data_IF_101552492016
#
_entry.id   IF_101552492016
#
_cell.length_a   1.000
_cell.length_b   1.000
_cell.length_c   1.000
_cell.angle_alpha   90.00
_cell.angle_beta   90.00
_cell.angle_gamma   90.00
#
_symmetry.space_group_name_H-M   'P 1'
#
loop_
_entity.id
_entity.type
_entity.pdbx_description
1 polymer ?
#
# COMPACT_ATOMS: atom_id res chain seq x y z
N UNK A 1 16.15 10.25 9.24
CA UNK A 1 17.04 10.79 10.53
C UNK A 1 16.63 10.27 12.14
N UNK A 2 17.01 9.44 12.36
CA UNK A 2 16.80 9.02 14.08
C UNK A 2 16.59 9.76 14.99
N UNK A 3 15.26 10.18 15.28
CA UNK A 3 15.28 10.93 16.59
C UNK A 3 16.15 10.69 17.64
N UNK A 4 17.48 11.92 18.46
CA UNK A 4 17.79 11.39 19.04
C UNK A 4 17.69 11.78 20.36
N UNK A 5 16.44 12.16 20.38
CA UNK A 5 15.57 12.70 21.90
C UNK A 5 14.98 11.57 22.53
N UNK A 6 14.58 10.61 21.59
CA UNK A 6 14.06 9.07 22.26
C UNK A 6 14.77 8.30 23.32
N UNK A 7 15.82 8.16 23.11
CA UNK A 7 16.21 7.21 24.28
C UNK A 7 16.33 8.33 25.66
N UNK A 8 16.12 9.92 25.56
CA UNK A 8 16.25 10.67 26.49
C UNK A 8 14.64 10.44 27.19
N UNK A 9 13.99 10.50 26.66
CA UNK A 9 12.31 11.05 26.72
C UNK A 9 11.66 9.70 27.19
N UNK A 10 11.94 8.25 26.32
CA UNK A 10 11.47 7.13 26.33
C UNK A 10 11.76 6.37 27.53
N UNK A 11 10.44 7.09 28.60
CA UNK A 11 10.79 6.64 29.94
C UNK A 11 9.65 5.00 30.40
N UNK A 12 8.93 5.17 29.71
CA UNK A 12 7.68 3.66 29.93
C UNK A 12 8.10 3.11 29.05
N UNK A 13 8.15 1.49 30.17
CA UNK A 13 8.65 0.46 29.15
C UNK A 13 6.93 -0.55 29.73
N UNK A 14 6.71 -1.46 28.56
CA UNK A 14 5.74 -1.73 28.50
C UNK A 14 5.27 -2.24 29.89
N UNK A 15 6.04 -2.91 31.19
CA UNK A 15 5.65 -3.45 32.15
C UNK A 15 5.44 -2.19 33.29
N UNK A 16 5.63 -1.09 32.79
CA UNK A 16 5.64 0.42 33.61
C UNK A 16 3.93 0.88 33.78
N UNK A 17 3.39 0.59 32.43
CA UNK A 17 2.10 0.94 32.26
C UNK A 17 0.94 0.10 33.20
N UNK A 18 0.81 0.60 34.52
CA UNK A 18 -0.06 -0.74 35.44
C UNK A 18 -1.39 -0.47 34.91
N UNK A 19 -1.89 -1.56 34.88
CA UNK A 19 -3.17 -2.10 34.22
C UNK A 19 -4.39 -1.57 35.08
N UNK A 20 -4.20 -1.29 36.85
CA UNK A 20 -5.39 -0.37 37.13
C UNK A 20 -5.87 1.30 36.51
N UNK A 21 -4.60 1.67 36.13
CA UNK A 21 -4.56 3.23 35.52
C UNK A 21 -5.14 3.49 34.27
N UNK A 22 -5.44 2.22 33.04
CA UNK A 22 -6.01 2.19 31.63
C UNK A 22 -7.28 2.79 31.95
N UNK A 23 -7.74 3.85 31.53
CA UNK A 23 -9.08 4.32 31.48
C UNK A 23 -9.45 3.52 29.68
N UNK A 24 -10.91 2.95 30.03
CA UNK A 24 -11.31 2.62 28.94
C UNK A 24 -11.56 3.20 27.59
N UNK A 25 -11.09 4.66 27.71
CA UNK A 25 -11.10 5.54 26.81
C UNK A 25 -10.27 6.44 26.81
N UNK A 26 -9.23 7.01 26.05
CA UNK A 26 -8.46 7.81 26.02
C UNK A 26 -8.53 8.91 26.14
N UNK A 27 -8.96 9.62 27.06
CA UNK A 27 -9.30 11.42 27.03
C UNK A 27 -8.14 12.37 27.57
N UNK A 28 -7.90 13.25 26.88
CA UNK A 28 -7.32 13.94 27.14
C UNK A 28 -7.18 14.79 29.27
N UNK A 29 -6.01 14.60 29.39
CA UNK A 29 -6.27 14.54 31.11
C UNK A 29 -6.38 16.54 31.16
N UNK A 30 -6.67 17.48 30.60
CA UNK A 30 -6.93 18.85 30.35
C UNK A 30 -8.20 19.13 30.29
N UNK A 31 -8.95 18.79 28.69
CA UNK A 31 -9.87 19.31 27.97
C UNK A 31 -11.27 17.98 28.09
N UNK A 32 -10.26 16.37 28.89
CA UNK A 32 -11.60 15.53 28.42
C UNK A 32 -11.84 15.33 27.21
N UNK A 33 -11.18 15.87 26.14
CA UNK A 33 -11.61 15.17 24.43
C UNK A 33 -11.08 14.00 24.22
N UNK A 34 -11.84 13.17 23.88
CA UNK A 34 -11.49 12.48 22.97
C UNK A 34 -10.65 11.86 22.08
N UNK A 35 -10.83 13.53 21.07
CA UNK A 35 -10.05 13.09 19.63
C UNK A 35 -8.84 13.11 19.70
N UNK A 36 -8.18 12.52 19.60
CA UNK A 36 -7.08 12.48 19.09
C UNK A 36 -5.76 12.89 20.29
N UNK A 37 -5.79 11.51 21.30
CA UNK A 37 -5.56 11.25 22.24
C UNK A 37 -3.51 11.24 22.36
N UNK A 38 -2.59 11.72 23.01
CA UNK A 38 -1.42 11.95 22.74
C UNK A 38 -0.35 11.40 24.33
N UNK A 39 -0.33 10.04 24.22
CA UNK A 39 0.20 9.16 25.85
C UNK A 39 1.84 10.03 25.20
N UNK A 40 2.47 10.86 26.92
CA UNK A 40 3.63 11.28 26.82
C UNK A 40 4.64 10.14 27.14
N UNK A 41 5.46 9.49 26.53
CA UNK A 41 6.28 8.63 26.53
C UNK A 41 7.67 8.80 27.82
N UNK A 42 7.66 10.39 28.49
CA UNK A 42 8.68 10.01 29.56
C UNK A 42 7.61 9.80 30.99
N UNK A 43 6.12 10.39 31.14
CA UNK A 43 5.70 10.30 32.02
C UNK A 43 4.15 9.38 32.33
N UNK A 44 4.16 9.16 31.08
CA UNK A 44 2.50 8.57 30.53
C UNK A 44 0.89 9.69 30.50
N UNK A 45 0.89 10.93 30.33
CA UNK A 45 0.24 11.81 31.14
C UNK A 45 -0.51 11.17 29.32
N UNK A 46 -1.98 11.57 29.20
CA UNK A 46 -2.16 11.55 27.68
C UNK A 46 -2.99 13.09 27.49
N UNK A 47 -2.96 13.70 26.42
CA UNK A 47 -3.23 14.72 26.45
C UNK A 47 -3.23 14.90 24.66
N UNK A 48 -4.65 16.26 24.63
CA UNK A 48 -4.38 16.07 23.31
C UNK A 48 -4.24 16.79 21.74
N UNK A 49 -4.24 16.30 21.19
CA UNK A 49 -2.92 16.44 20.03
C UNK A 49 -2.99 18.15 19.51
N UNK A 50 -1.70 18.32 18.65
CA UNK A 50 -1.70 19.69 18.30
C UNK A 50 -2.70 20.41 17.72
N UNK A 51 -3.60 19.76 16.91
CA UNK A 51 -4.72 20.62 15.61
C UNK A 51 -5.49 20.30 16.68
N UNK A 52 -5.91 19.43 17.92
CA UNK A 52 -7.25 19.53 18.65
C UNK A 52 -7.64 20.17 19.88
N UNK A 53 -6.64 20.96 20.56
CA UNK A 53 -6.06 22.13 21.52
C UNK A 53 -4.65 22.59 21.81
N UNK A 54 -4.06 21.41 21.47
CA UNK A 54 -2.45 21.81 21.83
C UNK A 54 -1.92 21.39 23.03
N UNK A 55 -2.49 20.75 23.82
CA UNK A 55 -2.56 20.29 25.53
C UNK A 55 -0.86 19.00 25.23
N UNK A 56 -0.71 18.28 24.52
CA UNK A 56 0.65 17.73 24.26
C UNK A 56 1.17 18.21 23.93
N UNK A 57 1.64 19.93 23.24
CA UNK A 57 2.33 20.66 23.43
C UNK A 57 2.45 21.61 24.17
N UNK A 58 1.71 21.89 24.74
CA UNK A 58 2.00 22.54 26.07
C UNK A 58 2.58 21.87 27.55
N UNK A 59 2.59 20.69 27.37
CA UNK A 59 2.88 19.89 28.63
C UNK A 59 4.15 19.64 28.19
N UNK A 60 4.71 19.75 26.92
CA UNK A 60 6.44 19.88 26.50
C UNK A 60 6.97 21.03 27.04
N UNK A 61 6.22 22.32 26.86
CA UNK A 61 6.70 23.45 27.53
C UNK A 61 6.67 24.13 28.72
N UNK A 62 6.06 22.95 29.18
CA UNK A 62 5.41 23.11 30.88
C UNK A 62 6.68 22.52 31.74
N UNK A 63 6.69 21.19 31.75
CA UNK A 63 7.71 20.55 32.50
C UNK A 63 8.82 19.65 31.47
N UNK A 64 10.23 20.29 32.55
CA UNK A 64 11.31 19.97 31.85
C UNK A 64 11.59 19.74 30.80
N UNK A 65 11.73 20.67 29.98
CA UNK A 65 11.23 20.64 28.26
C UNK A 65 12.11 19.72 27.38
N UNK A 66 12.97 19.54 27.84
CA UNK A 66 14.13 18.19 26.91
C UNK A 66 13.69 16.43 26.97
N UNK A 67 12.64 16.50 28.40
CA UNK A 67 12.60 14.85 29.05
C UNK A 67 11.01 14.48 28.59
N UNK A 68 10.11 15.87 28.44
CA UNK A 68 9.04 15.16 27.98
C UNK A 68 9.00 15.62 26.16
N UNK A 69 9.98 15.07 25.48
CA UNK A 69 10.46 15.62 23.78
C UNK A 69 9.23 14.63 23.04
N UNK A 70 8.85 12.91 23.17
CA UNK A 70 8.34 12.60 22.80
C UNK A 70 7.26 11.90 23.29
N UNK A 71 5.98 11.70 22.20
CA UNK A 71 4.85 11.27 22.81
C UNK A 71 4.18 10.34 21.74
N UNK A 72 3.20 9.46 21.73
CA UNK A 72 2.64 8.71 21.21
C UNK A 72 0.74 8.58 21.17
N UNK A 73 0.74 8.60 19.14
CA UNK A 73 -0.69 8.72 19.58
C UNK A 73 -1.43 7.49 19.88
N UNK A 74 -2.33 7.42 20.20
CA UNK A 74 -3.38 6.31 21.30
C UNK A 74 -3.61 5.21 20.37
N UNK A 75 -4.38 5.51 19.26
CA UNK A 75 -5.38 4.92 18.58
C UNK A 75 -4.17 4.90 16.98
N UNK A 76 -3.00 5.23 16.42
CA UNK A 76 -2.34 5.03 15.40
C UNK A 76 -1.62 4.73 15.92
N UNK A 77 -0.52 4.89 16.84
CA UNK A 77 0.82 3.61 17.64
C UNK A 77 1.75 5.16 17.45
N UNK A 78 1.77 6.24 16.53
CA UNK A 78 2.41 6.92 15.83
C UNK A 78 3.43 7.88 16.88
N UNK A 79 4.87 8.24 17.04
CA UNK A 79 5.40 8.41 17.73
C UNK A 79 5.74 9.93 16.98
N UNK A 80 5.73 11.28 17.73
CA UNK A 80 6.22 12.45 17.41
C UNK A 80 7.19 13.07 18.43
N UNK A 81 8.30 13.56 17.70
CA UNK A 81 8.89 14.41 18.76
C UNK A 81 8.77 16.06 18.54
N UNK A 82 8.10 16.55 19.72
CA UNK A 82 7.65 18.38 19.39
C UNK A 82 9.15 19.02 19.26
N UNK A 83 10.37 18.24 19.72
CA UNK A 83 11.42 19.26 19.48
C UNK A 83 12.34 18.95 17.92
N UNK A 84 12.08 18.09 17.17
CA UNK A 84 12.63 17.78 16.08
C UNK A 84 11.33 18.02 15.29
N UNK A 85 10.36 18.04 15.51
CA UNK A 85 9.41 18.75 14.86
C UNK A 85 8.35 17.90 13.62
N UNK A 86 8.80 16.43 13.81
CA UNK A 86 8.63 15.28 13.06
C UNK A 86 8.78 13.64 13.75
N UNK A 87 7.73 12.71 12.44
CA UNK A 87 7.53 11.60 13.59
C UNK A 87 8.57 10.83 14.09
N UNK A 88 8.92 10.29 14.95
CA UNK A 88 10.13 9.29 15.54
C UNK A 88 9.38 7.73 14.52
N UNK A 89 11.01 7.30 13.82
CA UNK A 89 10.52 6.44 13.12
C UNK A 89 11.97 5.20 13.78
N UNK A 90 12.11 5.73 14.40
CA UNK A 90 13.57 4.96 15.37
C UNK A 90 12.86 3.90 16.52
N UNK A 91 13.30 3.01 17.11
CA UNK A 91 13.37 2.51 18.22
C UNK A 91 14.34 2.64 19.20
N UNK A 92 14.29 2.74 20.50
CA UNK A 92 14.88 2.90 21.82
C UNK A 92 16.16 1.42 21.35
N UNK A 93 17.32 1.49 22.10
CA UNK A 93 18.01 0.30 21.63
C UNK A 93 17.63 -0.63 22.44
N UNK A 94 16.61 -0.90 23.32
CA UNK A 94 16.08 -2.10 24.43
C UNK A 94 14.71 -2.58 23.38
N UNK A 95 14.03 -1.90 21.95
CA UNK A 95 12.52 -2.41 21.78
C UNK A 95 11.50 -1.54 22.29
N UNK A 96 11.90 -0.86 23.48
CA UNK A 96 10.70 -0.47 24.15
C UNK A 96 9.60 -0.13 23.41
N UNK A 97 10.02 1.02 22.42
CA UNK A 97 9.07 1.29 21.45
C UNK A 97 7.71 0.54 21.01
N UNK A 98 8.37 -0.55 20.15
CA UNK A 98 8.01 -2.24 19.75
C UNK A 98 6.85 -2.58 20.64
N UNK A 99 8.02 -2.80 21.92
CA UNK A 99 7.12 -3.62 23.09
C UNK A 99 5.58 -2.99 23.67
N UNK A 100 5.95 -1.46 23.68
CA UNK A 100 4.65 -0.21 23.96
C UNK A 100 3.27 -0.79 22.73
N UNK A 101 3.89 -0.66 21.46
CA UNK A 101 2.84 -0.42 20.17
C UNK A 101 2.36 -1.93 20.54
N UNK A 102 2.89 -2.86 21.02
CA UNK A 102 2.48 -4.45 20.69
C UNK A 102 1.45 -4.77 22.10
N UNK A 103 1.55 -3.99 23.44
CA UNK A 103 0.87 -3.85 24.22
C UNK A 103 -0.46 -3.15 24.19
N UNK A 104 -0.30 -1.60 23.73
CA UNK A 104 -1.28 -1.42 23.50
C UNK A 104 -2.14 -1.89 22.41
N UNK A 105 -2.12 -2.00 21.39
CA UNK A 105 -2.70 -3.04 20.43
C UNK A 105 -3.23 -4.16 21.16
N UNK A 106 -2.77 -5.11 21.82
CA UNK A 106 -3.47 -6.17 22.57
C UNK A 106 -4.72 -5.15 23.53
N UNK A 107 -4.68 -4.69 23.79
CA UNK A 107 -5.75 -3.85 24.87
C UNK A 107 -6.83 -3.65 23.96
N UNK A 108 -6.44 -2.59 22.50
CA UNK A 108 -7.49 -1.46 21.60
C UNK A 108 -8.13 -2.94 20.92
N UNK A 109 -7.73 -4.55 21.17
CA UNK A 109 -8.41 -5.09 20.20
C UNK A 109 -9.95 -5.88 20.60
N UNK A 110 -11.13 -5.75 20.16
CA UNK A 110 -12.35 -5.87 20.55
C UNK A 110 -12.41 -7.75 20.61
N UNK A 111 -11.61 -8.35 20.10
CA UNK A 111 -11.52 -9.75 19.80
C UNK A 111 -11.23 -10.71 21.58
N UNK A 112 -10.54 -10.04 22.29
CA UNK A 112 -10.11 -11.16 23.85
C UNK A 112 -10.74 -11.31 24.62
N UNK A 113 -12.30 -11.14 24.50
CA UNK A 113 -13.56 -11.51 25.22
C UNK A 113 -14.17 -13.12 25.28
N UNK A 114 -13.53 -13.70 24.28
CA UNK A 114 -14.71 -15.06 24.05
C UNK A 114 -13.57 -15.92 23.74
N UNK A 115 -12.22 -16.30 23.95
CA UNK A 115 -10.81 -17.46 24.06
C UNK A 115 -10.88 -18.10 25.24
N UNK A 116 -11.19 -18.07 26.09
CA UNK A 116 -10.74 -18.09 27.58
C UNK A 116 -11.47 -19.74 27.81
N UNK A 117 -12.20 -20.62 26.52
CA UNK A 117 -12.71 -21.99 27.33
C UNK A 117 -12.50 -23.06 25.99
N UNK A 118 -11.33 -22.80 25.45
CA UNK A 118 -10.69 -23.76 24.39
C UNK A 118 -9.02 -24.03 24.70
N UNK A 119 -8.06 -24.69 25.70
CA UNK A 119 -6.96 -25.16 25.82
C UNK A 119 -6.73 -25.66 26.78
N UNK A 120 -7.41 -26.71 27.18
CA UNK A 120 -7.32 -27.87 28.27
C UNK A 120 -7.41 -29.23 27.68
N UNK A 121 -6.72 -29.49 26.67
CA UNK A 121 -6.26 -30.71 26.12
C UNK A 121 -4.67 -30.26 25.51
N UNK A 122 -3.18 -30.69 25.55
CA UNK A 122 -2.66 -31.63 26.29
C UNK A 122 -1.38 -31.34 26.48
N UNK A 123 -0.76 -31.72 27.77
CA UNK A 123 0.59 -31.37 28.64
C UNK A 123 0.83 -33.02 28.98
N UNK A 124 1.47 -33.24 28.54
CA UNK A 124 2.40 -34.85 28.80
C UNK A 124 3.28 -34.81 27.01
N UNK A 125 4.69 -34.61 26.99
CA UNK A 125 5.41 -35.08 28.11
C UNK A 125 6.61 -34.19 28.05
N UNK A 126 7.44 -34.22 29.02
CA UNK A 126 8.52 -33.24 29.26
C UNK A 126 10.07 -34.07 28.88
N UNK A 127 10.77 -33.60 28.60
CA UNK A 127 12.04 -33.96 28.84
C UNK A 127 13.02 -34.42 27.75
N UNK A 128 13.43 -34.20 26.98
CA UNK A 128 15.35 -34.43 27.27
C UNK A 128 15.85 -33.66 25.67
N UNK A 129 17.60 -33.38 26.08
CA UNK A 129 18.18 -33.16 24.65
C UNK A 129 18.64 -31.60 24.33
N UNK A 130 18.75 -31.06 25.34
CA UNK A 130 20.20 -30.09 24.65
C UNK A 130 21.53 -30.76 24.53
N UNK A 131 21.28 -31.04 23.35
CA UNK A 131 22.85 -31.21 22.72
C UNK A 131 23.14 -31.69 20.99
N UNK A 132 23.66 -30.77 19.97
CA UNK A 132 24.48 -30.99 19.25
C UNK A 132 24.06 -31.88 17.82
N UNK A 133 23.97 -31.01 16.53
CA UNK A 133 24.06 -31.68 15.42
C UNK A 133 24.50 -30.42 14.73
N UNK A 134 25.58 -29.50 14.66
CA UNK A 134 26.81 -29.64 12.97
C UNK A 134 25.88 -29.30 12.02
N UNK A 135 25.60 -28.89 11.74
CA UNK A 135 25.93 -28.55 9.87
C UNK A 135 25.38 -29.57 9.27
N UNK A 136 23.99 -29.61 8.16
CA UNK A 136 24.20 -29.87 6.99
C UNK A 136 23.97 -28.44 6.17
N UNK A 137 25.26 -28.00 5.25
CA UNK A 137 25.06 -26.87 4.25
C UNK A 137 24.38 -27.40 3.38
N UNK A 138 22.96 -27.17 3.55
CA UNK A 138 22.33 -27.23 1.73
C UNK A 138 23.36 -26.12 0.88
N UNK A 139 24.12 -26.74 0.08
CA UNK A 139 24.61 -26.26 -0.89
C UNK A 139 23.17 -26.30 -1.87
N UNK A 140 22.25 -25.51 -2.30
CA UNK A 140 21.89 -25.35 -3.24
C UNK A 140 20.41 -24.28 -3.03
N UNK A 141 20.72 -23.08 -1.94
CA UNK A 141 20.15 -22.03 -1.57
C UNK A 141 20.63 -20.89 -2.66
N UNK A 142 19.59 -20.44 -3.93
CA UNK A 142 20.21 -19.77 -4.78
C UNK A 142 19.88 -18.48 -3.68
N UNK A 143 20.88 -17.17 -3.66
CA UNK A 143 20.82 -16.50 -2.80
C UNK A 143 19.94 -14.99 -2.99
N UNK A 144 18.72 -15.38 -3.77
CA UNK A 144 17.28 -14.61 -4.87
C UNK A 144 16.87 -13.70 -3.88
N UNK A 145 16.46 -14.38 -2.73
CA UNK A 145 15.21 -13.50 -1.86
C UNK A 145 15.79 -13.36 -0.56
N UNK A 146 15.76 -12.19 -0.21
CA UNK A 146 16.26 -11.28 1.24
C UNK A 146 14.30 -10.57 1.70
N UNK A 147 14.38 -10.59 2.59
CA UNK A 147 13.40 -10.55 3.36
C UNK A 147 13.08 -8.94 3.74
N UNK A 148 12.00 -8.23 3.45
CA UNK A 148 12.46 -6.83 3.80
C UNK A 148 11.64 -6.56 5.57
N UNK A 149 12.51 -5.43 6.22
CA UNK A 149 11.92 -5.71 7.72
C UNK A 149 10.59 -4.87 7.69
N UNK A 150 9.78 -5.61 8.54
CA UNK A 150 8.90 -4.67 8.70
C UNK A 150 8.97 -3.36 10.08
N UNK A 151 8.66 -2.64 9.76
CA UNK A 151 9.08 -0.82 10.28
C UNK A 151 7.81 -0.61 11.23
N UNK A 152 6.55 -1.83 11.96
CA UNK A 152 5.29 -1.22 11.73
C UNK A 152 3.99 -1.70 11.87
N UNK A 153 3.85 -0.94 10.98
CA UNK A 153 2.85 -1.39 9.47
C UNK A 153 2.92 -1.47 8.15
N UNK A 154 4.07 -1.81 7.92
CA UNK A 154 4.60 -1.53 6.28
C UNK A 154 4.49 -2.90 5.40
N UNK A 155 3.70 -3.51 6.23
CA UNK A 155 3.24 -5.05 5.42
C UNK A 155 2.58 -4.45 3.35
N UNK A 156 2.09 -3.60 3.54
CA UNK A 156 1.10 -3.40 2.42
C UNK A 156 2.46 -3.02 1.15
N UNK A 157 3.39 -1.89 2.10
CA UNK A 157 4.81 -1.37 0.97
C UNK A 157 5.69 -3.00 0.68
N UNK A 158 6.30 -3.25 1.69
CA UNK A 158 6.77 -4.96 1.92
C UNK A 158 5.94 -5.82 0.50
N UNK A 159 5.16 -5.71 0.63
CA UNK A 159 4.43 -6.64 -0.49
C UNK A 159 4.40 -6.26 -2.13
N UNK A 160 4.46 -5.30 -2.09
CA UNK A 160 4.45 -4.63 -3.34
C UNK A 160 5.82 -4.21 -3.52
N UNK A 161 7.00 -4.25 -3.19
CA UNK A 161 8.12 -3.88 -3.04
C UNK A 161 8.75 -5.51 -3.62
N UNK A 162 8.27 -6.48 -2.87
CA UNK A 162 8.67 -7.83 -2.94
C UNK A 162 8.54 -8.19 -4.70
N UNK A 163 6.76 -8.11 -4.39
CA UNK A 163 6.25 -8.32 -6.50
C UNK A 163 6.96 -7.41 -7.21
N UNK A 164 7.18 -6.39 -7.29
CA UNK A 164 7.89 -5.81 -8.32
C UNK A 164 9.34 -5.97 -8.12
N UNK A 165 9.93 -6.04 -7.62
CA UNK A 165 11.41 -6.99 -6.95
C UNK A 165 11.36 -8.22 -7.97
N UNK A 166 10.68 -9.22 -8.12
CA UNK A 166 10.49 -10.32 -9.12
C UNK A 166 10.17 -10.10 -10.69
N UNK A 167 9.67 -8.93 -10.94
CA UNK A 167 9.53 -8.66 -11.99
C UNK A 167 10.83 -8.44 -12.96
N UNK A 168 11.34 -9.60 -13.90
CA UNK A 168 12.98 -9.24 -14.30
C UNK A 168 13.42 -7.82 -14.69
N UNK A 169 12.26 -8.32 -15.82
CA UNK A 169 12.34 -6.46 -17.02
C UNK A 169 12.75 -5.11 -16.42
N UNK A 170 11.31 -5.36 -15.27
CA UNK A 170 11.41 -4.22 -14.17
C UNK A 170 12.20 -3.76 -13.99
N UNK A 171 12.93 -4.79 -13.36
CA UNK A 171 14.15 -5.01 -12.17
C UNK A 171 15.55 -4.38 -12.99
N UNK A 172 15.65 -5.17 -14.22
CA UNK A 172 16.55 -5.23 -15.13
C UNK A 172 16.71 -3.90 -16.08
N UNK A 173 15.74 -3.34 -16.53
CA UNK A 173 16.09 -2.27 -16.43
C UNK A 173 16.23 -0.87 -15.38
N UNK A 174 15.79 -0.85 -14.49
CA UNK A 174 15.73 -0.04 -13.43
C UNK A 174 17.38 -0.10 -12.54
N UNK A 175 17.77 -1.13 -12.55
CA UNK A 175 19.39 -1.83 -12.40
C UNK A 175 20.57 -1.15 -13.11
N UNK A 176 19.85 -1.07 -14.39
CA UNK A 176 20.94 -0.72 -15.07
C UNK A 176 20.94 0.88 -15.81
N UNK A 177 20.05 1.70 -14.85
CA UNK A 177 19.98 3.49 -14.73
C UNK A 177 21.38 3.68 -14.11
N UNK A 178 21.99 4.75 -15.19
CA UNK A 178 23.14 5.27 -14.33
C UNK A 178 22.70 6.12 -13.49
N UNK A 179 23.98 6.27 -12.39
CA UNK A 179 23.47 7.13 -11.19
C UNK A 179 22.88 8.48 -11.69
N UNK A 180 21.43 9.17 -11.17
CA UNK A 180 20.74 10.03 -11.95
C UNK A 180 21.00 11.16 -10.59
N UNK A 181 22.13 11.22 -9.80
CA UNK A 181 22.68 12.38 -9.08
C UNK A 181 22.88 12.96 -9.32
N UNK A 182 23.27 13.01 -10.56
CA UNK A 182 24.17 13.71 -11.86
C UNK A 182 23.64 14.82 -12.78
N UNK A 183 22.26 14.24 -12.94
CA UNK A 183 21.63 14.91 -14.11
C UNK A 183 20.30 16.10 -13.36
N UNK A 184 20.76 15.93 -11.83
CA UNK A 184 19.88 16.72 -11.15
C UNK A 184 20.34 18.31 -11.31
N UNK A 185 21.89 18.68 -11.28
CA UNK A 185 22.18 20.00 -11.13
C UNK A 185 22.03 20.43 -12.89
N UNK A 186 21.34 19.74 -13.67
CA UNK A 186 20.65 20.17 -15.18
C UNK A 186 19.30 20.65 -14.96
N UNK A 187 18.43 20.13 -14.22
CA UNK A 187 17.07 20.00 -13.85
C UNK A 187 16.72 21.28 -13.19
N UNK A 188 17.33 22.41 -13.02
CA UNK A 188 17.20 22.97 -12.40
C UNK A 188 15.76 24.13 -12.31
N UNK A 189 15.11 23.62 -13.38
CA UNK A 189 14.15 24.71 -13.65
C UNK A 189 12.74 23.83 -14.11
N UNK A 190 12.61 22.34 -13.40
CA UNK A 190 11.37 21.83 -13.37
C UNK A 190 11.27 21.83 -11.53
N UNK A 191 9.47 22.09 -10.96
CA UNK A 191 9.13 22.48 -10.07
C UNK A 191 8.73 21.18 -9.10
N UNK A 192 9.43 19.90 -9.27
CA UNK A 192 8.50 18.36 -8.72
C UNK A 192 9.90 17.69 -8.26
N UNK A 193 11.40 18.07 -7.85
CA UNK A 193 12.36 17.43 -7.01
C UNK A 193 11.47 18.22 -5.25
N UNK A 194 11.15 17.89 -4.15
CA UNK A 194 11.06 18.13 -3.08
C UNK A 194 12.59 18.11 -2.69
N UNK A 195 12.98 19.39 -1.82
CA UNK A 195 14.27 20.19 -1.30
C UNK A 195 13.90 19.42 0.17
N UNK A 196 14.90 18.71 0.64
CA UNK A 196 14.97 18.57 1.95
C UNK A 196 14.96 19.73 2.68
N UNK A 197 14.93 19.80 4.22
CA UNK A 197 15.20 20.97 5.07
C UNK A 197 16.70 21.13 4.80
N UNK A 198 18.14 20.30 4.33
CA UNK A 198 18.84 20.41 4.04
C UNK A 198 19.66 20.49 2.76
N UNK A 199 18.54 20.76 1.79
CA UNK A 199 18.95 21.83 0.87
C UNK A 199 19.58 20.32 -0.74
N UNK A 200 18.91 19.16 0.05
CA UNK A 200 18.90 17.88 -0.97
C UNK A 200 17.65 17.82 -1.86
N UNK A 201 18.20 17.32 -3.50
CA UNK A 201 16.27 16.95 -3.97
C UNK A 201 16.11 15.29 -4.18
N UNK A 202 15.48 14.93 -3.50
CA UNK A 202 15.10 13.58 -3.23
C UNK A 202 14.21 13.03 -4.77
N UNK A 203 15.18 11.52 -4.54
CA UNK A 203 14.26 11.55 -6.24
C UNK A 203 13.83 9.76 -5.96
N UNK A 204 12.92 9.66 -6.13
CA UNK A 204 12.22 7.86 -5.61
C UNK A 204 12.35 7.03 -6.64
N UNK A 205 13.01 7.19 -7.95
CA UNK A 205 13.74 6.25 -8.68
C UNK A 205 14.81 5.72 -8.33
N UNK A 206 15.54 6.71 -7.82
CA UNK A 206 17.28 6.53 -7.34
C UNK A 206 17.06 5.27 -5.81
N UNK A 207 16.16 5.85 -4.91
CA UNK A 207 15.90 4.94 -3.69
C UNK A 207 15.16 3.91 -4.20
N UNK A 208 14.55 3.99 -4.68
CA UNK A 208 13.97 2.24 -5.01
C UNK A 208 14.98 1.87 -5.90
N UNK A 209 15.43 1.91 -6.51
CA UNK A 209 17.30 1.51 -7.22
C UNK A 209 17.80 0.87 -6.54
N UNK A 210 18.19 1.80 -5.62
CA UNK A 210 19.33 0.74 -4.52
C UNK A 210 18.55 0.10 -3.57
N UNK A 211 17.29 -0.13 -3.52
CA UNK A 211 16.45 -0.77 -3.09
C UNK A 211 16.10 -2.06 -3.74
N UNK A 212 16.07 -2.20 -4.85
CA UNK A 212 15.91 -3.18 -5.89
C UNK A 212 17.27 -4.04 -5.91
N UNK A 213 18.45 -3.30 -5.85
CA UNK A 213 19.83 -4.04 -6.07
C UNK A 213 19.84 -4.70 -4.96
N UNK A 214 19.80 -4.07 -3.72
CA UNK A 214 19.87 -4.59 -2.64
C UNK A 214 19.17 -5.96 -2.50
N UNK A 215 17.63 -6.16 -2.75
CA UNK A 215 16.90 -7.30 -2.55
C UNK A 215 17.22 -8.33 -3.26
N UNK A 216 18.01 -7.94 -4.80
CA UNK A 216 18.77 -9.02 -5.78
C UNK A 216 19.86 -9.34 -5.11
N UNK A 217 20.71 -8.55 -4.68
CA UNK A 217 21.97 -8.72 -4.54
C UNK A 217 22.42 -10.20 -3.19
N UNK A 218 20.99 -10.14 -2.71
CA UNK A 218 20.88 -11.64 -1.68
C UNK A 218 21.90 -11.44 -0.44
N UNK A 219 20.96 -10.90 0.66
CA UNK A 219 21.80 -10.65 2.17
C UNK A 219 20.93 -11.89 2.80
N UNK A 220 21.71 -12.53 4.07
CA UNK A 220 21.30 -13.30 4.96
C UNK A 220 20.47 -12.77 6.09
N UNK A 221 20.31 -11.31 6.09
CA UNK A 221 19.63 -10.49 7.08
C UNK A 221 18.99 -9.73 6.41
N UNK A 222 17.51 -9.68 7.03
CA UNK A 222 16.24 -8.87 6.13
C UNK A 222 16.71 -7.65 5.73
N UNK A 223 16.66 -6.60 4.93
CA UNK A 223 16.94 -5.44 4.29
C UNK A 223 15.92 -4.60 5.00
N UNK A 224 16.08 -3.29 5.32
CA UNK A 224 15.37 -2.00 5.81
C UNK A 224 14.88 -1.08 4.96
N UNK A 225 14.30 -0.77 4.21
CA UNK A 225 14.54 0.13 3.46
C UNK A 225 13.56 1.52 3.55
N UNK A 226 14.55 1.96 4.98
CA UNK A 226 14.19 3.51 5.75
C UNK A 226 14.32 4.51 4.80
N UNK A 227 15.65 4.35 4.10
CA UNK A 227 15.89 6.01 2.71
C UNK A 227 14.45 5.71 1.63
N UNK A 228 14.03 4.74 1.47
CA UNK A 228 12.70 4.72 0.42
C UNK A 228 11.63 5.12 1.27
N UNK A 229 11.36 4.26 2.34
CA UNK A 229 10.54 5.01 3.01
C UNK A 229 9.98 6.53 3.36
N UNK A 230 11.72 6.71 3.98
CA UNK A 230 11.79 8.74 4.15
C UNK A 230 11.33 9.33 2.59
N UNK A 231 11.57 8.64 1.61
CA UNK A 231 10.97 10.02 0.63
C UNK A 231 9.92 10.05 0.29
N UNK A 232 9.04 8.71 0.28
CA UNK A 232 7.70 7.95 0.11
C UNK A 232 6.85 8.85 0.96
N UNK A 233 7.36 8.92 2.60
CA UNK A 233 6.55 10.30 3.35
C UNK A 233 6.54 11.68 2.61
N UNK A 234 7.63 11.84 2.10
CA UNK A 234 7.94 13.35 1.79
C UNK A 234 7.12 13.70 0.82
N UNK A 235 7.38 12.69 -0.05
CA UNK A 235 6.72 12.75 -1.51
C UNK A 235 4.68 12.42 -0.99
N UNK A 236 4.40 11.84 -0.77
CA UNK A 236 2.76 11.27 -0.22
C UNK A 236 2.76 11.58 1.72
N UNK A 237 2.27 12.37 1.77
CA UNK A 237 2.00 12.91 3.25
C UNK A 237 0.79 11.96 3.76
N UNK A 238 0.02 11.52 2.54
CA UNK A 238 -1.01 10.04 3.52
C UNK A 238 -0.56 8.85 3.86
N UNK A 239 0.51 8.51 3.10
CA UNK A 239 1.18 7.40 3.28
C UNK A 239 1.98 7.54 5.02
N UNK A 240 2.17 9.26 5.28
CA UNK A 240 3.17 8.82 6.70
C UNK A 240 2.27 8.62 7.83
N UNK A 241 3.10 8.02 8.79
CA UNK A 241 3.25 7.74 9.93
C UNK A 241 3.04 5.93 9.70
N UNK A 242 2.17 5.42 10.98
CA UNK A 242 2.20 4.03 11.08
C UNK A 242 0.77 3.43 11.11
N UNK A 243 0.03 4.09 9.90
CA UNK A 243 -1.67 3.37 9.68
C UNK A 243 -1.02 2.34 8.41
N UNK A 244 -2.00 1.32 8.60
CA UNK A 244 -2.49 0.49 7.48
C UNK A 244 -2.51 0.60 6.54
N UNK A 245 -2.58 0.61 5.21
CA UNK A 245 -3.38 1.46 4.27
C UNK A 245 -3.11 0.24 2.81
N UNK A 246 -3.91 0.51 1.87
CA UNK A 246 -4.18 -0.46 0.76
C UNK A 246 -2.71 -0.29 -0.03
N UNK A 247 -2.65 -1.67 -0.73
CA UNK A 247 -1.43 -2.14 -1.07
C UNK A 247 -1.50 -1.63 -2.69
N UNK A 248 -2.82 -2.01 -3.57
CA UNK A 248 -3.48 -0.93 -3.92
C UNK A 248 -2.82 0.19 -4.80
N UNK A 249 -3.57 1.08 -3.99
CA UNK A 249 -3.20 2.40 -3.82
C UNK A 249 -1.72 2.75 -3.68
N UNK A 250 -0.98 2.20 -2.92
CA UNK A 250 0.42 2.28 -3.12
C UNK A 250 0.85 1.94 -3.67
N UNK A 251 0.70 0.89 -4.43
CA UNK A 251 1.72 0.16 -5.80
C UNK A 251 0.99 1.37 -7.23
N UNK A 252 -0.15 1.62 -7.34
CA UNK A 252 -0.49 2.98 -8.32
C UNK A 252 0.32 4.19 -7.95
N UNK A 253 0.24 4.43 -7.10
CA UNK A 253 1.28 5.67 -6.72
C UNK A 253 2.96 5.24 -6.74
N UNK A 254 3.28 4.15 -6.52
CA UNK A 254 4.62 4.47 -6.88
C UNK A 254 5.07 3.81 -8.08
N UNK A 255 3.90 3.36 -9.50
CA UNK A 255 4.39 3.38 -10.69
C UNK A 255 4.23 5.05 -11.39
N UNK A 256 2.64 5.75 -10.89
CA UNK A 256 2.66 6.77 -11.26
C UNK A 256 3.71 7.52 -10.97
N UNK A 257 4.18 7.92 -9.92
CA UNK A 257 5.10 8.71 -9.34
C UNK A 257 6.71 8.17 -10.42
N UNK A 258 7.23 6.83 -10.49
CA UNK A 258 8.12 6.28 -10.37
C UNK A 258 8.10 6.36 -12.28
N UNK A 259 6.79 6.70 -13.09
CA UNK A 259 6.32 7.11 -14.67
C UNK A 259 6.62 8.71 -14.54
N UNK A 260 6.60 9.63 -13.88
CA UNK A 260 6.49 10.80 -14.08
C UNK A 260 7.95 11.42 -13.77
N UNK A 261 8.94 10.83 -12.88
CA UNK A 261 10.22 10.79 -12.31
C UNK A 261 10.79 10.60 -14.03
N UNK A 262 11.11 9.33 -14.07
CA UNK A 262 11.71 9.30 -15.44
C UNK A 262 11.04 9.44 -16.77
N UNK A 263 10.35 10.45 -16.73
CA UNK A 263 9.86 11.07 -18.42
C UNK A 263 10.51 12.19 -18.00
N UNK A 264 10.85 12.68 -16.76
CA UNK A 264 11.12 13.94 -16.96
C UNK A 264 13.26 13.92 -16.55
N UNK A 265 13.60 12.52 -16.18
CA UNK A 265 14.87 12.39 -16.56
C UNK A 265 15.73 12.23 -17.55
N UNK A 266 14.83 11.17 -18.25
CA UNK A 266 15.12 10.50 -19.22
C UNK A 266 13.85 10.36 -20.43
N UNK A 267 14.02 12.31 -20.88
CA UNK A 267 13.12 11.62 -22.40
C UNK A 267 13.49 11.04 -23.10
N UNK A 268 13.16 9.84 -23.67
CA UNK A 268 13.23 8.90 -24.16
C UNK A 268 13.05 9.38 -26.05
N UNK A 269 14.24 9.28 -26.66
CA UNK A 269 13.79 9.51 -28.22
C UNK A 269 13.24 8.98 -29.20
N UNK A 270 12.07 7.95 -29.02
CA UNK A 270 11.56 7.55 -29.89
C UNK A 270 10.57 7.74 -30.11
N UNK A 271 10.03 7.70 -31.24
CA UNK A 271 8.68 8.28 -31.77
C UNK A 271 8.31 6.91 -32.39
N UNK A 272 8.62 5.85 -32.01
CA UNK A 272 7.85 4.54 -32.10
C UNK A 272 7.71 3.86 -31.00
N UNK A 273 7.40 4.31 -30.01
CA UNK A 273 7.02 3.46 -28.45
C UNK A 273 5.41 3.18 -29.12
N UNK A 274 5.37 1.91 -28.60
CA UNK A 274 3.92 2.09 -28.75
C UNK A 274 2.71 2.18 -27.55
N UNK A 275 3.48 2.61 -26.65
CA UNK A 275 2.72 3.31 -25.77
C UNK A 275 2.80 4.91 -25.67
N UNK A 276 2.09 5.83 -25.93
CA UNK A 276 1.79 6.91 -25.95
C UNK A 276 1.22 7.35 -24.59
N UNK A 277 2.36 8.15 -23.38
CA UNK A 277 1.73 8.65 -22.50
C UNK A 277 1.05 10.01 -22.96
N UNK A 278 0.61 10.22 -21.91
CA UNK A 278 -0.48 11.71 -22.11
C UNK A 278 0.80 12.84 -23.27
N UNK A 279 1.01 12.51 -23.95
CA UNK A 279 1.84 13.72 -25.35
C UNK A 279 2.84 12.75 -25.59
N UNK A 280 2.71 12.10 -26.22
CA UNK A 280 3.66 11.15 -26.97
C UNK A 280 4.82 10.56 -26.18
N UNK A 281 4.77 10.57 -25.16
CA UNK A 281 6.48 9.90 -24.24
C UNK A 281 5.97 8.82 -23.20
N UNK A 282 6.93 7.68 -23.48
CA UNK A 282 6.59 6.53 -22.50
C UNK A 282 8.38 6.19 -21.46
N UNK A 283 7.27 5.86 -20.79
CA UNK A 283 8.91 4.80 -20.17
C UNK A 283 8.64 3.51 -19.87
N UNK A 284 9.40 3.35 -18.96
CA UNK A 284 9.37 1.61 -18.56
C UNK A 284 8.20 0.88 -18.17
N UNK A 285 7.79 2.00 -17.08
CA UNK A 285 6.38 1.40 -16.38
C UNK A 285 5.54 1.22 -17.27
N UNK A 286 4.99 2.14 -18.54
CA UNK A 286 4.09 2.05 -19.23
C UNK A 286 4.39 1.05 -20.54
N UNK A 287 5.90 1.25 -20.73
CA UNK A 287 6.43 -0.33 -21.32
C UNK A 287 5.80 -1.99 -21.26
N UNK A 288 6.13 -2.17 -19.62
CA UNK A 288 6.29 -2.92 -19.14
C UNK A 288 4.54 -3.30 -18.31
N UNK A 289 4.15 -2.29 -17.75
CA UNK A 289 2.80 -2.80 -17.71
C UNK A 289 1.51 -1.95 -18.35
N UNK A 290 1.66 -1.13 -19.03
CA UNK A 290 1.18 -0.41 -20.08
C UNK A 290 -0.33 -0.92 -20.94
N UNK A 291 -1.30 -1.16 -20.46
CA UNK A 291 -2.28 -1.66 -21.77
C UNK A 291 -3.22 -0.87 -22.17
N UNK A 292 -4.30 -0.69 -23.19
CA UNK A 292 -5.36 -0.39 -23.72
C UNK A 292 -6.81 -0.74 -23.66
N UNK A 293 -7.16 -0.27 -22.95
CA UNK A 293 -8.77 -0.29 -23.27
C UNK A 293 -9.48 0.12 -24.12
N UNK A 294 -10.60 -0.57 -24.49
CA UNK A 294 -11.56 0.55 -25.86
C UNK A 294 -12.69 0.18 -25.08
N UNK A 295 -13.29 1.55 -24.54
CA UNK A 295 -14.52 1.58 -24.44
C UNK A 295 -15.57 1.85 -25.43
N UNK A 296 -16.45 1.11 -25.85
CA UNK A 296 -17.83 1.16 -26.80
C UNK A 296 -18.80 1.15 -26.00
N UNK A 297 -19.83 2.67 -26.21
CA UNK A 297 -21.18 2.86 -25.78
C UNK A 297 -21.83 3.47 -26.53
N UNK A 298 -23.27 2.48 -26.60
CA UNK A 298 -23.79 2.44 -28.10
C UNK A 298 -25.27 2.89 -27.45
N UNK A 299 -26.19 3.76 -27.93
CA UNK A 299 -27.22 4.59 -27.25
C UNK A 299 -28.40 3.95 -27.78
N UNK A 300 -29.16 3.54 -27.17
CA UNK A 300 -30.00 2.31 -27.63
C UNK A 300 -31.31 3.07 -28.29
N UNK A 301 -31.41 4.64 -28.34
CA UNK A 301 -32.44 4.98 -29.01
C UNK A 301 -32.39 5.41 -30.35
N UNK A 302 -31.05 5.63 -30.85
CA UNK A 302 -30.45 5.66 -32.44
C UNK A 302 -29.24 4.78 -32.60
N UNK A 303 -28.82 3.80 -31.85
CA UNK A 303 -28.13 2.76 -32.27
C UNK A 303 -26.16 3.73 -32.39
N UNK A 304 -26.26 5.13 -32.57
CA UNK A 304 -24.91 5.71 -32.54
C UNK A 304 -23.96 4.85 -31.14
N UNK A 305 -22.96 4.20 -32.02
CA UNK A 305 -21.90 3.94 -31.47
C UNK A 305 -20.52 4.89 -31.27
N UNK A 306 -19.97 5.08 -29.94
CA UNK A 306 -18.87 5.95 -29.45
C UNK A 306 -18.02 4.81 -29.28
N UNK A 307 -16.55 5.03 -29.39
CA UNK A 307 -15.88 4.22 -29.20
C UNK A 307 -14.38 5.57 -27.79
N UNK A 308 -13.62 5.23 -27.31
CA UNK A 308 -13.16 5.70 -26.37
C UNK A 308 -12.12 4.36 -25.96
N UNK A 309 -10.82 5.14 -26.10
CA UNK A 309 -9.40 3.74 -25.78
C UNK A 309 -8.76 5.19 -24.79
N UNK A 310 -8.66 4.01 -23.53
CA UNK A 310 -8.15 4.30 -22.23
C UNK A 310 -7.25 3.51 -22.12
N UNK A 311 -5.91 4.27 -21.98
CA UNK A 311 -5.01 3.71 -21.42
C UNK A 311 -5.08 2.73 -19.67
N UNK A 312 -4.23 1.95 -19.27
CA UNK A 312 -4.41 1.42 -17.81
C UNK A 312 -3.29 0.34 -17.88
N UNK A 313 -2.99 0.97 -16.61
CA UNK A 313 -1.40 -0.06 -15.94
C UNK A 313 -2.01 -1.21 -14.56
N UNK A 314 -3.47 -1.05 -14.52
CA UNK A 314 -3.82 -2.73 -13.99
C UNK A 314 -5.08 -2.40 -14.40
N UNK A 315 -5.60 -3.38 -14.31
CA UNK A 315 -7.25 -4.17 -14.38
C UNK A 315 -7.73 -4.10 -12.63
N UNK A 316 -9.02 -3.50 -12.86
CA UNK A 316 -9.65 -3.62 -10.54
C UNK A 316 -11.12 -4.56 -11.36
N UNK A 317 -11.32 -5.73 -11.19
CA UNK A 317 -12.41 -7.05 -11.54
C UNK A 317 -12.83 -6.48 -10.09
N UNK A 318 -14.25 -6.74 -10.76
CA UNK A 318 -15.08 -6.95 -9.94
C UNK A 318 -15.64 -8.47 -9.64
N UNK A 319 -16.19 -8.58 -8.02
CA UNK A 319 -16.22 -9.97 -7.84
C UNK A 319 -18.13 -10.03 -7.81
N UNK A 320 -18.31 -11.13 -8.49
CA UNK A 320 -19.82 -10.95 -9.36
C UNK A 320 -20.56 -11.75 -7.91
N UNK A 321 -21.46 -10.91 -7.55
CA UNK A 321 -22.20 -10.52 -6.38
C UNK A 321 -23.10 -12.21 -6.05
N UNK A 322 -23.23 -12.67 -7.20
CA UNK A 322 -24.03 -14.39 -6.57
C UNK A 322 -22.80 -15.50 -5.81
N UNK A 323 -21.56 -14.66 -6.19
CA UNK A 323 -20.78 -15.90 -4.86
C UNK A 323 -20.25 -14.55 -3.96
N UNK A 324 -20.89 -13.67 -3.87
CA UNK A 324 -20.67 -13.22 -2.34
C UNK A 324 -21.69 -13.15 -1.16
N UNK A 325 -23.13 -14.15 -1.73
CA UNK A 325 -24.03 -13.71 -1.13
C UNK A 325 -24.04 -15.28 -0.12
N UNK A 326 -23.63 -15.15 1.36
CA UNK A 326 -23.91 -16.70 2.75
C UNK A 326 -25.32 -17.07 2.32
N UNK A 327 -26.28 -16.32 1.67
CA UNK A 327 -27.46 -16.99 1.85
C UNK A 327 -27.77 -17.65 0.93
N UNK A 328 -27.10 -18.53 -0.47
CA UNK A 328 -26.63 -19.36 -1.37
C UNK A 328 -26.72 -20.43 -0.37
N UNK A 329 -26.91 -21.26 0.30
CA UNK A 329 -27.60 -22.55 1.57
C UNK A 329 -28.54 -23.18 1.04
N UNK A 330 -29.57 -22.27 0.43
CA UNK A 330 -30.46 -23.00 -0.45
C UNK A 330 -31.19 -23.33 -1.78
N UNK A 331 -29.86 -23.26 -2.47
CA UNK A 331 -30.07 -24.15 -3.73
C UNK A 331 -29.07 -25.09 -4.56
N UNK A 332 -29.33 -26.50 -4.16
CA UNK A 332 -28.42 -27.32 -4.95
C UNK A 332 -28.38 -27.62 -6.10
N UNK A 333 -27.58 -27.44 -6.71
CA UNK A 333 -27.12 -27.47 -8.42
C UNK A 333 -26.51 -26.27 -8.69
N UNK A 334 -25.73 -25.23 -8.14
CA UNK A 334 -24.37 -24.43 -8.91
C UNK A 334 -23.55 -24.28 -7.89
N UNK A 335 -22.20 -25.24 -7.52
CA UNK A 335 -21.41 -25.41 -6.36
C UNK A 335 -20.01 -24.78 -7.58
N UNK A 336 -20.14 -24.06 -8.02
CA UNK A 336 -19.42 -23.14 -8.37
C UNK A 336 -18.38 -22.39 -7.99
N UNK A 337 -16.98 -22.50 -7.79
CA UNK A 337 -15.89 -21.83 -7.35
C UNK A 337 -15.33 -20.69 -8.51
N UNK A 338 -15.89 -19.60 -7.63
CA UNK A 338 -15.55 -18.28 -8.13
C UNK A 338 -14.18 -18.45 -9.31
N UNK A 339 -13.92 -18.06 -10.38
CA UNK A 339 -13.05 -18.21 -11.11
C UNK A 339 -12.16 -16.59 -11.58
N UNK A 340 -11.16 -16.88 -11.83
CA UNK A 340 -10.67 -15.17 -12.62
C UNK A 340 -11.42 -14.32 -13.33
N UNK A 341 -11.33 -16.04 -14.69
CA UNK A 341 -12.28 -16.08 -15.47
C UNK A 341 -13.38 -15.24 -15.11
N UNK A 342 -14.34 -15.73 -14.40
CA UNK A 342 -15.66 -15.23 -14.27
C UNK A 342 -15.42 -13.94 -14.14
N UNK A 343 -14.75 -13.40 -13.04
CA UNK A 343 -14.25 -11.64 -12.96
C UNK A 343 -14.28 -10.78 -14.10
N UNK A 344 -13.30 -11.63 -14.81
CA UNK A 344 -13.17 -11.13 -16.67
C UNK A 344 -13.92 -10.82 -17.62
N UNK A 345 -14.70 -11.98 -17.61
CA UNK A 345 -16.30 -12.27 -18.16
C UNK A 345 -16.57 -10.72 -17.60
N UNK A 346 -17.08 -10.63 -16.36
CA UNK A 346 -18.27 -10.08 -15.74
C UNK A 346 -17.59 -8.34 -15.99
N UNK A 347 -16.17 -8.01 -16.36
CA UNK A 347 -15.64 -7.20 -16.46
C UNK A 347 -15.84 -6.53 -18.40
N UNK A 348 -15.55 -7.27 -18.88
CA UNK A 348 -16.12 -6.83 -20.37
C UNK A 348 -17.60 -7.55 -21.01
N UNK A 349 -18.63 -8.16 -19.94
CA UNK A 349 -20.28 -8.15 -20.08
C UNK A 349 -20.74 -6.84 -20.43
N UNK A 350 -21.42 -6.81 -21.80
CA UNK A 350 -22.31 -5.92 -22.04
C UNK A 350 -23.05 -5.28 -20.27
N UNK A 351 -22.86 -4.05 -20.22
CA UNK A 351 -23.95 -3.02 -19.09
C UNK A 351 -24.59 -2.16 -19.21
N UNK A 352 -26.04 -2.27 -18.96
CA UNK A 352 -26.39 -0.72 -19.46
C UNK A 352 -26.51 0.04 -18.35
N UNK A 353 -26.18 1.51 -18.88
CA UNK A 353 -25.88 2.63 -17.62
C UNK A 353 -27.11 3.04 -16.86
N UNK A 354 -26.69 2.97 -15.79
CA UNK A 354 -28.09 3.43 -15.03
C UNK A 354 -28.38 4.82 -15.11
N UNK A 355 -30.00 4.89 -14.74
CA UNK A 355 -30.41 6.50 -14.91
C UNK A 355 -29.96 7.50 -14.53
N UNK A 356 -28.96 7.20 -13.09
CA UNK A 356 -27.62 8.31 -12.69
C UNK A 356 -26.49 8.56 -13.58
N UNK A 357 -26.19 7.74 -14.72
CA UNK A 357 -24.99 7.75 -15.27
C UNK A 357 -25.23 7.66 -16.97
N UNK A 358 -26.81 8.33 -17.14
CA UNK A 358 -27.31 8.57 -18.74
C UNK A 358 -26.04 9.14 -19.77
N UNK A 359 -25.50 8.62 -20.74
CA UNK A 359 -24.44 9.04 -21.49
C UNK A 359 -24.98 10.22 -21.97
N UNK A 360 -24.54 11.16 -23.00
CA UNK A 360 -24.70 12.26 -23.52
C UNK A 360 -24.75 11.92 -24.94
N UNK A 361 -25.98 11.35 -25.46
CA UNK A 361 -25.61 10.97 -27.19
C UNK A 361 -25.40 12.13 -27.97
N UNK A 362 -24.28 12.77 -28.68
CA UNK A 362 -23.92 13.24 -29.78
C UNK A 362 -24.99 13.29 -30.95
N UNK A 363 -25.31 12.59 -31.43
CA UNK A 363 -26.83 12.50 -32.44
C UNK A 363 -28.27 13.02 -31.54
N UNK A 364 -28.61 12.14 -30.78
CA UNK A 364 -29.64 12.87 -30.11
C UNK A 364 -30.12 14.02 -28.99
N UNK A 365 -28.38 14.86 -29.16
CA UNK A 365 -28.18 16.35 -28.28
C UNK A 365 -28.78 16.09 -26.84
N UNK A 366 -29.22 15.13 -26.31
CA UNK A 366 -30.01 14.49 -24.75
C UNK A 366 -28.83 13.20 -24.04
N UNK A 367 -29.18 13.19 -22.81
CA UNK A 367 -28.90 11.76 -22.06
C UNK A 367 -29.97 10.99 -22.31
N UNK A 368 -29.37 9.69 -22.61
CA UNK A 368 -29.73 8.41 -23.02
C UNK A 368 -29.80 7.63 -22.54
N UNK A 369 -30.28 6.59 -22.22
CA UNK A 369 -30.26 4.88 -22.43
C UNK A 369 -28.94 4.61 -23.25
N UNK A 370 -28.15 4.20 -22.61
CA UNK A 370 -27.04 3.30 -23.52
C UNK A 370 -26.49 2.41 -23.21
N UNK A 371 -25.71 1.41 -24.05
CA UNK A 371 -25.25 0.11 -23.11
C UNK A 371 -23.70 0.37 -23.43
N UNK A 372 -22.75 0.02 -22.37
CA UNK A 372 -21.38 0.27 -22.15
C UNK A 372 -20.41 -1.45 -22.29
N UNK A 373 -19.56 -1.36 -23.37
CA UNK A 373 -18.94 -2.06 -22.80
C UNK A 373 -17.61 -1.96 -23.08
N UNK A 374 -16.45 -2.63 -21.87
CA UNK A 374 -15.11 -2.97 -22.48
C UNK A 374 -14.36 -4.38 -23.41
N UNK A 375 -13.47 -3.87 -24.10
CA UNK A 375 -12.65 -4.30 -24.63
C UNK A 375 -11.04 -4.11 -24.37
N UNK A 376 -10.23 -5.25 -24.44
CA UNK A 376 -9.13 -5.39 -24.15
C UNK A 376 -8.19 -4.98 -25.65
N UNK A 377 -7.37 -3.95 -25.79
CA UNK A 377 -7.82 -3.50 -27.31
C UNK A 377 -5.79 -4.12 -27.57
N UNK A 378 -5.00 -3.59 -26.37
CA UNK A 378 -3.33 -4.04 -26.49
C UNK A 378 -3.49 -4.50 -24.74
N UNK A 379 -2.68 -5.21 -24.63
CA UNK A 379 -2.44 -6.23 -23.15
C UNK A 379 -0.92 -5.72 -23.07
N UNK A 380 -0.89 -5.69 -21.69
CA UNK A 380 0.90 -4.96 -21.49
C UNK A 380 1.75 -6.45 -21.19
N UNK A 381 2.68 -6.20 -21.30
CA UNK A 381 3.99 -7.41 -21.08
C UNK A 381 3.80 -8.10 -19.49
N UNK A 382 3.08 -7.13 -18.50
CA UNK A 382 3.38 -7.35 -17.43
C UNK A 382 1.69 -6.90 -16.95
N UNK A 383 0.90 -7.79 -16.69
CA UNK A 383 -0.88 -7.72 -16.57
C UNK A 383 -0.82 -7.61 -15.08
N UNK A 384 -0.92 -6.70 -14.33
CA UNK A 384 -1.69 -6.69 -12.74
C UNK A 384 -3.40 -6.65 -12.82
N UNK A 385 -3.61 -7.46 -12.58
CA UNK A 385 -5.35 -7.88 -11.64
C UNK A 385 -5.45 -7.28 -10.34
N UNK A 386 -6.05 -6.59 -9.89
CA UNK A 386 -6.86 -5.88 -8.53
C UNK A 386 -8.19 -6.45 -8.34
N UNK A 387 -8.55 -7.41 -7.39
CA UNK A 387 -9.64 -7.79 -6.83
C UNK A 387 -10.68 -7.16 -6.60
N UNK A 388 -11.53 -6.27 -6.81
CA UNK A 388 -12.42 -5.26 -5.82
C UNK A 388 -13.38 -5.95 -4.03
N UNK A 389 -11.84 -6.31 -3.28
CA UNK A 389 -12.62 -6.88 -2.36
C UNK A 389 -13.23 -6.03 -1.20
N UNK A 390 -13.76 -4.59 -1.78
CA UNK A 390 -14.37 -3.94 -0.48
C UNK A 390 -15.55 -3.60 -1.28
N UNK A 391 -16.95 -3.93 -0.76
CA UNK A 391 -17.91 -2.87 -1.16
C UNK A 391 -18.65 -2.36 -0.27
N UNK A 392 -18.82 -0.85 -0.27
CA UNK A 392 -20.04 -0.08 0.47
C UNK A 392 -21.16 -0.28 0.19
N UNK A 393 -21.61 -0.97 1.43
CA UNK A 393 -23.41 -0.42 1.83
C UNK A 393 -23.51 0.73 2.09
N UNK A 394 -24.76 1.21 2.28
CA UNK A 394 -25.01 2.60 3.11
C UNK A 394 -24.66 2.89 4.33
N UNK A 395 -24.46 1.82 4.74
CA UNK A 395 -23.64 1.64 6.28
C UNK A 395 -22.41 1.64 7.25
N UNK A 396 -21.43 0.66 5.87
CA UNK A 396 -20.69 0.01 6.56
C UNK A 396 -20.16 -0.38 5.27
N UNK A 397 -18.74 -0.84 5.43
CA UNK A 397 -17.61 -1.24 4.54
C UNK A 397 -18.02 -2.72 4.42
N UNK A 398 -17.57 -3.41 3.54
CA UNK A 398 -17.78 -4.85 3.58
C UNK A 398 -16.69 -5.42 2.80
N UNK A 399 -16.21 -6.46 3.53
CA UNK A 399 -14.72 -7.01 2.74
C UNK A 399 -15.22 -8.37 2.33
N UNK A 400 -15.08 -8.77 1.39
CA UNK A 400 -15.36 -10.12 0.42
C UNK A 400 -14.12 -11.31 0.76
N UNK A 401 -14.72 -11.72 1.07
CA UNK A 401 -13.72 -13.21 1.60
C UNK A 401 -14.03 -14.52 0.86
N UNK A 402 -14.39 -14.17 -0.57
CA UNK A 402 -15.07 -15.32 -1.27
C UNK A 402 -13.67 -15.75 -2.11
N UNK A 403 -13.07 -16.53 -2.06
CA UNK A 403 -11.56 -17.49 -2.75
C UNK A 403 -11.85 -17.20 -4.21
N UNK A 404 -11.28 -16.62 -4.88
CA UNK A 404 -10.92 -16.83 -6.51
C UNK A 404 -9.93 -17.63 -6.94
N UNK A 405 -9.90 -18.69 -7.27
CA UNK A 405 -9.44 -19.44 -7.89
C UNK A 405 -8.41 -19.09 -9.74
N UNK A 406 -7.20 -19.00 -9.17
CA UNK A 406 -6.95 -18.29 -10.35
C UNK A 406 -5.70 -19.38 -11.38
N UNK A 407 -5.49 -19.60 -12.33
CA UNK A 407 -4.48 -20.08 -12.78
C UNK A 407 -3.23 -19.51 -12.59
N UNK A 408 -2.23 -20.26 -11.98
CA UNK A 408 -0.66 -20.10 -11.91
C UNK A 408 0.12 -20.21 -13.18
N UNK A 409 -0.41 -20.75 -14.37
CA UNK A 409 0.00 -20.81 -15.58
C UNK A 409 -1.04 -20.82 -16.33
N UNK A 410 -0.80 -20.29 -17.97
CA UNK A 410 -1.85 -20.26 -19.23
C UNK A 410 -3.25 -19.30 -19.12
N UNK A 411 -2.71 -18.27 -18.49
CA UNK A 411 -4.46 -17.39 -18.64
C UNK A 411 -4.52 -16.95 -20.33
N UNK A 412 -5.58 -18.04 -20.43
CA UNK A 412 -5.59 -17.45 -22.31
C UNK A 412 -7.08 -15.90 -21.53
N UNK A 413 -6.14 -14.72 -22.57
CA UNK A 413 -6.68 -13.52 -22.26
C UNK A 413 -7.57 -13.44 -23.61
N UNK A 414 -7.33 -13.98 -25.11
CA UNK A 414 -7.91 -14.35 -26.43
C UNK A 414 -9.21 -13.50 -26.75
N UNK A 415 -10.05 -14.46 -25.33
CA UNK A 415 -11.43 -14.03 -25.70
C UNK A 415 -11.82 -12.63 -25.00
N UNK A 416 -10.79 -12.15 -24.11
CA UNK A 416 -11.13 -10.51 -23.92
C UNK A 416 -10.93 -9.42 -24.83
N UNK A 417 -9.90 -9.94 -25.51
CA UNK A 417 -8.79 -9.25 -26.91
C UNK A 417 -9.85 -8.96 -27.94
N UNK A 418 -9.97 -7.63 -28.89
CA UNK A 418 -10.34 -7.39 -29.73
C UNK A 418 -9.22 -8.11 -30.87
N UNK A 419 -10.21 -8.65 -31.28
CA UNK A 419 -9.44 -9.80 -32.36
C UNK A 419 -8.92 -9.05 -33.63
N UNK A 420 -9.26 -7.87 -33.85
CA UNK A 420 -8.99 -7.24 -34.73
C UNK A 420 -7.74 -6.34 -35.56
N UNK A 421 -6.53 -6.97 -34.67
CA UNK A 421 -5.14 -6.57 -34.64
C UNK A 421 -3.91 -6.84 -35.30
N UNK A 422 -4.67 -7.83 -35.94
CA UNK A 422 -3.91 -8.59 -37.70
C UNK A 422 -4.07 -7.19 -38.69
N UNK A 423 -2.68 -6.59 -38.76
CA UNK A 423 -2.26 -6.16 -39.98
C UNK A 423 -1.13 -5.28 -39.63
#
# INVERSE_FOLDING_TARGET
MECPHLEESAKITAPSVKSENLPQQFTCSVCKTEKSPWICLCCGVVNCGRYVNGHARKHQEEDNARAHSVCMDCDSYSAFCYVCDEFVVNDTKGGHLEKLRKHLQSLNSPQSRLRDKSKRISQTDSVENNKRKKMKLDKDANPRSSGLRNLGNTCFMNAVLQSLSNIEEFCGYIKRLPSLEDQVYKMRKCHYAKRTKNGEDVLLVEELRKTLIALWQGTKTAISPDSLFSVIWQVVPRFRGYQQQDAHEFMRYLLDRLHTELLTLLPYPNDNSPFIGPKGKSTIVTAIFGGLLQNEVNCLICNMESKKHDPFLDLSLDIPIQYCSKTALKSKESEGRCKLTDCLTSFTDIEELEESELYMCSNCKKKQHSTKKFWIRRLPNVLCLHLKRFRWNSVFRLKIETFVEFPIRGLDMNRYVLNNLVS
#
